data_IF_757508495002
#
_entry.id   IF_757508495002
#
_cell.length_a   1.000
_cell.length_b   1.000
_cell.length_c   1.000
_cell.angle_alpha   90.00
_cell.angle_beta   90.00
_cell.angle_gamma   90.00
#
_symmetry.space_group_name_H-M   'P 1'
#
loop_
_entity.id
_entity.type
_entity.pdbx_description
1 polymer ?
#
# COMPACT_ATOMS: atom_id res chain seq x y z
N UNK A 1 -35.89 6.76 -4.20
CA UNK A 1 -34.82 6.69 -2.62
C UNK A 1 -34.78 8.04 -2.40
N UNK A 2 -35.17 8.38 -1.29
CA UNK A 2 -34.52 9.04 -0.06
C UNK A 2 -33.34 8.87 0.71
N UNK A 3 -32.48 8.62 0.18
CA UNK A 3 -31.18 8.44 0.91
C UNK A 3 -30.82 9.62 1.78
N UNK A 4 -30.99 10.07 2.58
CA UNK A 4 -30.69 11.33 3.71
C UNK A 4 -29.19 12.30 3.90
N UNK A 5 -28.91 13.13 3.31
CA UNK A 5 -28.00 14.13 2.80
C UNK A 5 -26.59 13.73 3.42
N UNK A 6 -27.00 12.96 4.61
CA UNK A 6 -25.61 12.54 5.79
C UNK A 6 -25.43 10.96 4.86
N UNK A 7 -26.05 10.05 4.37
CA UNK A 7 -26.03 8.99 3.53
C UNK A 7 -25.63 9.24 2.22
N UNK A 8 -25.90 9.94 1.07
CA UNK A 8 -24.80 10.28 0.18
C UNK A 8 -23.84 11.05 0.04
N UNK A 9 -23.69 12.17 1.01
CA UNK A 9 -22.14 12.18 1.76
C UNK A 9 -21.18 10.82 1.70
N UNK A 10 -21.62 10.33 2.70
CA UNK A 10 -20.86 8.89 2.93
C UNK A 10 -20.41 7.84 1.62
N UNK A 11 -20.90 8.18 1.03
CA UNK A 11 -21.58 7.34 -0.53
C UNK A 11 -20.58 7.54 -1.15
N UNK A 12 -20.49 9.27 -1.57
CA UNK A 12 -19.43 9.73 -2.01
C UNK A 12 -17.95 9.51 -1.96
N UNK A 13 -17.61 9.90 -0.34
CA UNK A 13 -16.71 9.33 0.34
C UNK A 13 -16.12 8.08 0.15
N UNK A 14 -16.75 7.07 0.41
CA UNK A 14 -16.47 5.98 -0.05
C UNK A 14 -15.73 5.62 -1.36
N UNK A 15 -16.62 5.88 -2.51
CA UNK A 15 -16.51 5.55 -3.70
C UNK A 15 -15.31 6.66 -3.90
N UNK A 16 -15.07 7.68 -3.78
CA UNK A 16 -13.41 8.37 -4.03
C UNK A 16 -12.55 7.84 -2.94
N UNK A 17 -12.86 7.67 -2.05
CA UNK A 17 -11.61 6.64 -1.57
C UNK A 17 -11.68 5.48 -2.28
N UNK A 18 -12.31 4.39 -2.28
CA UNK A 18 -11.89 3.14 -2.92
C UNK A 18 -11.26 3.32 -4.16
N UNK A 19 -11.70 4.31 -5.23
CA UNK A 19 -10.88 4.63 -6.36
C UNK A 19 -9.82 5.31 -6.09
N UNK A 20 -9.21 5.61 -5.50
CA UNK A 20 -8.07 6.02 -4.94
C UNK A 20 -7.05 4.98 -4.45
N UNK A 21 -7.83 3.86 -3.62
CA UNK A 21 -7.12 3.09 -3.27
C UNK A 21 -7.15 1.60 -4.80
N UNK A 22 -7.99 1.95 -5.53
CA UNK A 22 -7.82 0.95 -6.54
C UNK A 22 -6.87 1.03 -7.36
N UNK A 23 -6.77 2.49 -7.76
CA UNK A 23 -5.30 3.23 -8.35
C UNK A 23 -3.83 2.48 -7.39
N UNK A 24 -3.99 2.35 -6.29
CA UNK A 24 -2.60 2.13 -5.34
C UNK A 24 -2.52 0.59 -6.01
N UNK A 25 -3.83 -0.45 -5.57
CA UNK A 25 -3.64 -1.58 -5.60
C UNK A 25 -3.01 -2.23 -7.47
N UNK A 26 -3.98 -1.39 -7.81
CA UNK A 26 -3.38 -1.64 -9.57
C UNK A 26 -2.34 -1.07 -9.76
N UNK A 27 -1.36 -0.03 -9.47
CA UNK A 27 0.08 0.32 -9.27
C UNK A 27 1.03 -1.26 -8.70
N UNK A 28 0.84 -1.65 -7.44
CA UNK A 28 1.60 -2.40 -6.37
C UNK A 28 1.06 -3.91 -7.47
N UNK A 29 0.12 -4.18 -7.48
CA UNK A 29 -0.09 -5.80 -8.48
C UNK A 29 0.66 -5.64 -10.12
N UNK A 30 0.47 -4.71 -10.33
CA UNK A 30 1.39 -3.97 -11.77
C UNK A 30 3.12 -4.36 -11.57
N UNK A 31 3.03 -3.62 -10.58
CA UNK A 31 5.10 -3.61 -9.84
C UNK A 31 5.07 -4.76 -9.80
N UNK A 32 4.55 -5.63 -9.00
CA UNK A 32 5.05 -6.72 -8.58
C UNK A 32 4.67 -7.91 -9.26
N UNK A 33 3.69 -8.30 -10.49
CA UNK A 33 3.52 -8.83 -11.09
C UNK A 33 5.24 -9.05 -12.82
N UNK A 34 5.46 -6.90 -12.64
CA UNK A 34 6.27 -6.90 -13.94
C UNK A 34 7.73 -7.32 -13.07
N UNK A 35 7.85 -7.35 -11.77
CA UNK A 35 9.24 -7.80 -11.20
C UNK A 35 9.30 -9.07 -11.63
N UNK A 36 8.03 -10.18 -11.31
CA UNK A 36 7.89 -11.03 -10.97
C UNK A 36 8.04 -11.90 -12.41
N UNK A 37 7.60 -11.48 -13.52
CA UNK A 37 7.78 -11.45 -15.23
C UNK A 37 8.96 -11.06 -16.05
N UNK A 38 9.68 -10.33 -15.50
CA UNK A 38 10.59 -9.68 -16.36
C UNK A 38 11.81 -10.54 -16.29
N UNK A 39 12.39 -10.10 -17.51
CA UNK A 39 13.32 -11.14 -18.27
C UNK A 39 14.46 -11.23 -17.72
N UNK A 40 14.77 -10.13 -16.60
CA UNK A 40 16.10 -9.30 -16.22
C UNK A 40 16.16 -10.17 -14.67
N UNK A 41 14.73 -10.34 -14.66
CA UNK A 41 14.24 -11.19 -12.74
C UNK A 41 14.13 -12.79 -13.21
N UNK A 42 13.95 -12.85 -14.31
CA UNK A 42 13.25 -14.28 -14.52
C UNK A 42 14.68 -15.75 -14.10
N UNK A 43 15.49 -15.17 -14.15
CA UNK A 43 16.90 -16.33 -13.61
C UNK A 43 16.91 -16.14 -11.92
N UNK A 44 16.73 -15.03 -11.15
CA UNK A 44 16.48 -15.16 -10.13
C UNK A 44 15.35 -15.63 -9.08
N UNK A 45 14.07 -16.22 -9.77
CA UNK A 45 13.24 -17.22 -9.24
C UNK A 45 13.02 -18.27 -9.89
N UNK A 46 14.22 -18.62 -10.63
CA UNK A 46 14.67 -20.19 -11.46
C UNK A 46 15.45 -20.62 -10.73
N UNK A 47 16.62 -20.44 -10.01
CA UNK A 47 17.57 -20.81 -9.41
C UNK A 47 17.45 -20.44 -7.39
N UNK A 48 17.80 -21.87 -6.87
CA UNK A 48 17.62 -21.76 -5.94
C UNK A 48 18.60 -21.14 -4.58
N UNK A 49 18.85 -19.83 -4.74
CA UNK A 49 20.13 -19.45 -3.89
C UNK A 49 19.63 -18.34 -2.65
N UNK A 50 20.32 -18.87 -2.11
CA UNK A 50 19.74 -17.90 -0.38
C UNK A 50 19.83 -16.48 -0.43
N UNK A 51 20.50 -15.70 -1.67
CA UNK A 51 20.51 -14.25 -1.35
C UNK A 51 19.20 -13.75 -1.72
N UNK A 52 18.59 -14.76 -2.70
CA UNK A 52 17.39 -14.24 -3.57
C UNK A 52 16.04 -14.55 -2.81
N UNK A 53 16.04 -15.07 -1.53
CA UNK A 53 14.21 -15.30 -0.68
C UNK A 53 13.88 -14.05 -0.03
N UNK A 54 14.59 -12.84 0.52
CA UNK A 54 14.23 -11.70 0.79
C UNK A 54 13.42 -10.78 -0.60
N UNK A 55 14.48 -10.83 -1.64
CA UNK A 55 13.90 -10.04 -3.17
C UNK A 55 12.29 -11.24 -2.90
N UNK A 56 11.89 -12.55 -3.29
CA UNK A 56 10.98 -12.92 -3.43
C UNK A 56 9.97 -13.16 -2.43
N UNK A 57 10.18 -12.90 -1.26
CA UNK A 57 9.50 -12.63 -0.36
C UNK A 57 8.36 -11.47 -0.57
N UNK A 58 9.58 -10.06 -0.71
CA UNK A 58 9.00 -8.60 -1.12
C UNK A 58 7.98 -8.74 -2.34
N UNK A 59 8.64 -9.25 -3.41
CA UNK A 59 7.81 -9.30 -4.69
C UNK A 59 6.35 -9.84 -4.59
N UNK A 60 6.25 -10.98 -3.61
CA UNK A 60 5.45 -11.77 -3.29
C UNK A 60 4.58 -11.17 -2.82
N UNK A 61 4.39 -10.24 -1.32
CA UNK A 61 3.60 -9.33 -0.61
C UNK A 61 3.01 -8.64 -1.64
N UNK A 62 4.43 -7.98 -2.15
CA UNK A 62 3.28 -7.24 -2.92
C UNK A 62 2.35 -7.29 -3.90
N UNK A 63 2.46 -8.51 -4.63
CA UNK A 63 1.21 -9.07 -5.46
C UNK A 63 0.52 -9.57 -4.28
N UNK A 64 0.20 -9.84 -3.54
CA UNK A 64 -0.29 -10.41 -2.41
C UNK A 64 -1.25 -9.03 -2.06
N UNK A 65 -0.35 -8.27 -1.39
CA UNK A 65 -1.11 -7.05 -0.99
C UNK A 65 -1.99 -6.24 -1.83
N UNK A 66 -1.58 -6.01 -3.27
CA UNK A 66 -2.00 -5.58 -4.59
C UNK A 66 -3.40 -5.68 -4.66
N UNK A 67 -3.32 -7.35 -4.67
CA UNK A 67 -5.01 -8.12 -5.13
C UNK A 67 -5.79 -8.25 -4.02
N UNK A 68 -5.43 -8.02 -3.00
CA UNK A 68 -6.34 -7.83 -1.61
C UNK A 68 -7.09 -6.66 -1.71
N UNK A 69 -6.24 -5.39 -1.56
CA UNK A 69 -6.64 -4.06 -2.22
C UNK A 69 -7.57 -4.18 -3.24
N UNK A 70 -7.59 -4.54 -4.18
CA UNK A 70 -8.36 -4.71 -5.67
C UNK A 70 -9.54 -5.05 -5.08
N UNK A 71 -9.90 -6.83 -4.38
CA UNK A 71 -10.91 -7.33 -4.25
C UNK A 71 -11.62 -6.42 -2.93
N UNK A 72 -11.17 -5.73 -2.28
CA UNK A 72 -11.99 -5.31 -1.19
C UNK A 72 -12.39 -3.91 -1.75
N UNK A 73 -11.64 -3.22 -2.45
CA UNK A 73 -12.25 -1.94 -3.35
C UNK A 73 -13.17 -2.28 -4.20
N UNK A 74 -13.25 -3.68 -4.87
CA UNK A 74 -14.50 -4.09 -5.93
C UNK A 74 -15.75 -4.37 -5.30
N UNK A 75 -15.28 -5.02 -3.80
CA UNK A 75 -16.87 -5.10 -2.79
C UNK A 75 -17.52 -4.08 -2.44
N UNK A 76 -16.42 -2.73 -2.49
CA UNK A 76 -16.98 -1.45 -1.86
C UNK A 76 -17.93 -0.65 -2.30
N UNK A 77 -16.84 -0.36 -4.06
CA UNK A 77 -17.38 0.52 -4.71
C UNK A 77 -18.81 -0.33 -5.56
N UNK A 78 -18.90 -1.63 -6.03
CA UNK A 78 -19.70 -2.31 -6.31
C UNK A 78 -21.61 -2.32 -5.39
N UNK A 79 -20.88 -2.35 -3.64
CA UNK A 79 -21.60 -2.26 -3.02
C UNK A 79 -22.31 -0.93 -2.88
N UNK A 80 -21.20 0.05 -2.69
CA UNK A 80 -21.92 1.13 -2.66
C UNK A 80 -22.72 2.04 -3.87
N UNK A 81 -22.60 1.44 -4.84
CA UNK A 81 -22.92 2.07 -6.43
C UNK A 81 -24.14 1.14 -6.60
N UNK A 82 -24.48 0.02 -6.50
CA UNK A 82 -25.59 -0.60 -6.72
C UNK A 82 -26.45 -1.01 -5.75
N UNK A 83 -25.95 -0.19 -4.22
CA UNK A 83 -26.70 -0.40 -3.17
C UNK A 83 -27.27 -1.61 -2.76
N UNK A 84 -25.88 -2.62 -2.51
CA UNK A 84 -26.13 -3.92 -2.51
C UNK A 84 -25.63 -4.07 -1.01
N UNK A 85 -26.70 -4.59 0.04
CA UNK A 85 -26.57 -5.01 1.03
C UNK A 85 -25.47 -6.08 1.20
N UNK A 86 -25.51 -7.02 0.65
CA UNK A 86 -24.39 -8.39 0.70
C UNK A 86 -23.03 -7.94 0.44
N UNK A 87 -22.71 -7.30 -0.30
CA UNK A 87 -21.54 -6.74 -0.85
C UNK A 87 -21.23 -6.00 -0.15
N UNK A 88 -21.87 -5.16 0.41
CA UNK A 88 -21.50 -4.16 1.67
C UNK A 88 -21.26 -4.53 3.28
N UNK A 89 -21.92 -5.96 3.53
CA UNK A 89 -21.51 -6.28 4.34
C UNK A 89 -19.95 -6.97 4.38
N UNK A 90 -20.24 -7.52 3.10
CA UNK A 90 -18.49 -8.59 3.07
C UNK A 90 -17.69 -7.61 2.97
N UNK A 91 -17.51 -6.16 2.13
CA UNK A 91 -16.70 -5.31 2.17
C UNK A 91 -16.36 -4.73 3.96
N UNK A 92 -17.58 -4.81 4.98
CA UNK A 92 -17.43 -3.97 6.23
C UNK A 92 -16.68 -5.26 7.12
N UNK A 93 -17.02 -6.71 6.83
CA UNK A 93 -16.25 -7.64 7.38
C UNK A 93 -14.39 -7.63 7.20
N UNK A 94 -14.48 -7.58 5.62
CA UNK A 94 -13.04 -7.28 5.25
C UNK A 94 -12.57 -5.95 5.60
N UNK A 95 -12.68 -5.10 5.80
CA UNK A 95 -12.36 -3.97 6.03
C UNK A 95 -11.96 -3.94 8.16
N UNK A 96 -12.75 -5.00 8.62
CA UNK A 96 -12.78 -4.76 10.14
C UNK A 96 -11.58 -6.05 9.74
N UNK A 97 -11.62 -7.08 9.54
CA UNK A 97 -9.77 -7.48 9.35
C UNK A 97 -8.48 -7.04 8.98
N UNK A 98 -8.28 -6.26 8.38
CA UNK A 98 -8.10 -5.64 7.33
C UNK A 98 -7.32 -4.25 8.83
N UNK A 99 -7.82 -3.64 9.50
CA UNK A 99 -8.14 -3.10 10.65
C UNK A 99 -7.04 -3.69 11.69
N UNK A 100 -7.58 -5.18 12.53
CA UNK A 100 -7.27 -6.02 12.96
C UNK A 100 -6.05 -6.39 12.71
N UNK A 101 -5.49 -6.98 11.45
CA UNK A 101 -4.52 -7.03 10.69
C UNK A 101 -3.27 -6.09 11.20
N UNK A 102 -3.72 -5.03 10.80
CA UNK A 102 -2.93 -3.54 11.35
C UNK A 102 -2.38 -3.06 12.10
N UNK A 103 -3.01 -3.29 13.16
CA UNK A 103 -2.92 -3.56 14.89
C UNK A 103 -1.92 -4.48 14.76
N UNK A 104 -2.38 -5.62 14.42
CA UNK A 104 -0.91 -6.65 14.72
C UNK A 104 0.16 -6.51 13.92
N UNK A 105 0.15 -5.97 13.12
CA UNK A 105 1.23 -5.77 11.92
C UNK A 105 2.24 -4.47 12.55
N UNK A 106 1.96 -3.72 12.88
CA UNK A 106 2.30 -2.50 13.33
C UNK A 106 3.05 -2.55 15.02
N UNK A 107 2.57 -3.18 15.80
CA UNK A 107 3.14 -3.81 16.61
C UNK A 107 4.27 -4.64 16.65
N UNK A 108 4.11 -5.45 15.67
CA UNK A 108 5.00 -6.50 15.36
C UNK A 108 6.07 -5.73 14.66
N UNK A 109 5.90 -4.81 13.68
CA UNK A 109 6.83 -3.91 13.40
C UNK A 109 7.18 -2.90 14.73
N UNK A 110 6.17 -2.60 15.19
CA UNK A 110 7.56 -1.52 16.42
C UNK A 110 8.36 -2.70 17.52
N UNK A 111 8.15 -3.56 17.85
CA UNK A 111 8.61 -4.35 18.99
C UNK A 111 9.73 -5.14 17.90
N UNK A 112 9.91 -5.63 16.99
CA UNK A 112 10.67 -6.00 15.88
C UNK A 112 11.44 -4.88 15.37
N UNK A 113 11.47 -3.03 15.12
CA UNK A 113 11.66 -2.44 14.69
C UNK A 113 13.90 -2.39 13.63
N UNK A 114 14.17 -2.70 14.83
CA UNK A 114 15.39 -3.40 14.00
C UNK A 114 16.17 -4.15 13.36
N UNK A 115 15.09 -5.46 13.10
CA UNK A 115 14.62 -6.95 12.46
C UNK A 115 13.65 -6.27 10.84
N UNK A 116 12.76 -5.26 11.12
CA UNK A 116 11.80 -5.16 10.36
C UNK A 116 12.73 -4.03 9.66
N UNK A 117 13.33 -2.73 10.13
CA UNK A 117 14.54 -1.97 9.50
C UNK A 117 15.34 -2.85 8.51
N UNK A 118 16.23 -4.29 8.96
CA UNK A 118 17.21 -4.67 8.34
C UNK A 118 17.05 -5.18 6.91
N UNK A 119 15.99 -5.99 7.22
CA UNK A 119 14.98 -6.44 6.22
C UNK A 119 14.77 -5.74 5.10
N UNK A 120 13.81 -4.42 5.37
CA UNK A 120 13.74 -3.67 4.74
C UNK A 120 15.12 -3.37 3.73
N UNK A 121 16.01 -2.65 4.12
CA UNK A 121 17.37 -2.25 3.66
C UNK A 121 17.82 -3.21 2.70
N UNK A 122 17.77 -4.58 3.54
CA UNK A 122 18.22 -5.96 2.11
C UNK A 122 17.35 -5.77 1.49
N UNK A 123 16.03 -5.84 0.99
CA UNK A 123 15.04 -5.80 0.04
C UNK A 123 15.43 -4.78 -0.80
N UNK A 124 16.19 -3.42 -0.10
CA UNK A 124 16.34 -2.54 -1.55
C UNK A 124 17.78 -2.44 -1.98
N UNK A 125 19.06 -3.05 -1.14
CA UNK A 125 19.99 -3.83 -1.55
C UNK A 125 19.71 -4.47 -2.91
N UNK A 126 18.33 -5.27 -2.91
CA UNK A 126 18.14 -6.74 -4.11
C UNK A 126 17.93 -5.81 -4.92
N UNK A 127 16.80 -4.89 -4.66
CA UNK A 127 16.63 -4.12 -5.91
C UNK A 127 17.64 -3.06 -6.70
N UNK A 128 18.33 -2.28 -5.77
CA UNK A 128 19.41 -1.74 -6.29
C UNK A 128 20.14 -2.63 -6.94
N UNK A 129 20.71 -3.72 -6.60
CA UNK A 129 21.44 -4.68 -7.28
C UNK A 129 20.99 -5.11 -8.82
N UNK A 130 19.51 -5.49 -9.10
CA UNK A 130 18.94 -5.50 -9.68
C UNK A 130 18.95 -4.77 -11.29
N UNK A 131 18.70 -3.42 -10.65
CA UNK A 131 18.40 -2.37 -11.49
C UNK A 131 19.97 -1.89 -12.13
N UNK A 132 20.97 -2.34 -11.75
CA UNK A 132 21.76 -2.22 -12.09
C UNK A 132 22.38 -3.24 -13.22
N UNK A 133 21.87 -4.06 -12.51
CA UNK A 133 22.46 -5.44 -13.91
C UNK A 133 21.29 -5.20 -14.86
N UNK A 134 19.93 -5.15 -14.77
CA UNK A 134 19.01 -5.11 -15.94
C UNK A 134 18.54 -3.84 -16.39
N UNK A 135 18.74 -2.88 -15.82
CA UNK A 135 18.48 -1.61 -16.63
C UNK A 135 16.61 -1.23 -16.27
N UNK A 136 15.93 -2.36 -15.73
CA UNK A 136 14.73 -2.54 -15.59
C UNK A 136 13.96 -1.10 -15.31
N UNK A 137 12.50 -0.35 -16.07
CA UNK A 137 12.20 0.78 -15.72
C UNK A 137 11.46 0.95 -14.79
N UNK A 138 10.48 -0.52 -14.34
CA UNK A 138 9.44 -0.65 -12.86
C UNK A 138 10.86 -0.46 -11.82
N UNK A 139 12.06 -0.97 -12.19
CA UNK A 139 12.79 -0.54 -10.74
C UNK A 139 13.70 0.81 -10.43
N UNK A 140 13.54 1.15 -11.61
CA UNK A 140 14.26 2.75 -11.90
C UNK A 140 13.07 3.31 -11.41
N UNK A 141 12.10 3.12 -11.18
CA UNK A 141 10.57 4.33 -10.89
C UNK A 141 10.47 4.03 -9.60
N UNK A 142 10.61 2.94 -8.92
CA UNK A 142 10.72 2.50 -7.77
C UNK A 142 11.65 3.10 -6.71
N UNK A 143 12.50 3.19 -6.89
CA UNK A 143 14.04 3.63 -6.15
C UNK A 143 13.74 5.31 -6.44
N UNK A 144 13.40 5.81 -7.94
CA UNK A 144 13.25 6.92 -7.64
C UNK A 144 12.20 7.59 -6.93
N UNK A 145 10.90 7.01 -6.65
CA UNK A 145 10.64 7.14 -5.41
C UNK A 145 11.11 7.02 -4.27
N UNK A 146 11.93 5.71 -4.18
CA UNK A 146 12.11 5.80 -2.69
C UNK A 146 12.99 7.00 -2.37
N UNK A 147 13.93 7.39 -3.27
CA UNK A 147 15.35 8.21 -3.12
C UNK A 147 14.35 9.82 -3.11
N UNK A 148 13.65 9.86 -3.62
CA UNK A 148 12.59 11.81 -3.23
C UNK A 148 11.70 11.39 -2.07
N UNK A 149 11.27 10.49 -1.74
CA UNK A 149 10.31 10.31 -0.46
C UNK A 149 11.89 10.29 0.82
N UNK A 150 12.68 9.22 0.98
CA UNK A 150 13.34 9.05 2.24
C UNK A 150 14.71 9.98 1.78
N UNK A 151 14.69 11.48 0.64
CA UNK A 151 15.81 12.13 0.42
C UNK A 151 17.13 11.40 0.83
N UNK A 152 17.49 10.45 0.33
CA UNK A 152 18.56 9.42 0.24
C UNK A 152 18.58 8.82 -1.30
N UNK A 153 20.40 8.81 -1.66
CA UNK A 153 20.38 7.76 -3.35
C UNK A 153 21.76 6.73 -2.92
N UNK A 154 21.53 5.50 -3.31
CA UNK A 154 21.98 4.35 -3.67
C UNK A 154 22.34 4.00 -2.23
N UNK A 155 23.16 2.89 -1.99
CA UNK A 155 23.68 2.15 -1.45
C UNK A 155 24.84 2.99 -0.55
N UNK A 156 26.02 3.96 -1.25
CA UNK A 156 26.83 3.99 -0.48
C UNK A 156 26.62 6.09 -0.45
N UNK A 157 25.57 6.22 -0.74
CA UNK A 157 25.05 8.09 -0.74
C UNK A 157 26.99 9.00 -1.66
N UNK A 158 27.49 8.21 -1.79
CA UNK A 158 28.64 8.51 -3.25
C UNK A 158 28.12 8.75 -4.79
N UNK A 159 27.66 9.88 -4.83
CA UNK A 159 27.26 10.45 -5.83
C UNK A 159 27.77 9.84 -7.32
N UNK A 160 29.01 10.54 -7.33
CA UNK A 160 30.23 9.76 -8.14
C UNK A 160 30.48 8.43 -7.98
N UNK A 161 30.00 7.78 -7.63
CA UNK A 161 30.12 6.03 -7.28
C UNK A 161 29.20 4.79 -7.95
N UNK A 162 28.15 5.89 -7.85
CA UNK A 162 26.70 5.59 -8.37
C UNK A 162 26.53 5.61 -9.54
N UNK A 163 25.80 4.19 -10.44
CA UNK A 163 25.10 4.05 -11.83
C UNK A 163 23.75 4.65 -11.63
N UNK A 164 23.35 4.91 -10.50
CA UNK A 164 21.73 5.63 -10.79
C UNK A 164 21.63 6.32 -10.40
N UNK A 165 22.89 7.37 -11.15
CA UNK A 165 22.21 9.18 -10.74
C UNK A 165 20.94 9.90 -11.24
N UNK A 166 20.33 9.00 -12.10
CA UNK A 166 19.30 9.30 -12.94
C UNK A 166 18.21 9.29 -11.93
N UNK A 167 18.29 8.69 -11.07
CA UNK A 167 16.81 8.21 -10.31
C UNK A 167 16.95 8.67 -8.97
N UNK A 168 17.93 9.89 -8.44
CA UNK A 168 18.29 10.52 -7.08
C UNK A 168 17.34 11.82 -7.17
N UNK A 169 17.11 12.36 -6.17
CA UNK A 169 16.78 13.76 -6.18
C UNK A 169 17.51 14.90 -6.40
N UNK A 170 16.88 15.91 -6.78
CA UNK A 170 17.76 17.17 -7.03
C UNK A 170 18.34 17.84 -5.69
N UNK A 171 19.69 17.56 -5.56
CA UNK A 171 20.92 17.99 -3.91
C UNK A 171 20.39 19.73 -3.88
N UNK A 172 19.99 19.77 -3.26
CA UNK A 172 19.48 21.08 -2.29
C UNK A 172 20.86 21.49 -1.64
N UNK A 173 21.82 22.32 -2.44
CA UNK A 173 23.28 22.41 -2.10
C UNK A 173 24.31 22.14 -2.38
N UNK A 174 25.64 22.65 -2.12
CA UNK A 174 26.76 21.95 -2.88
C UNK A 174 27.28 20.86 -2.39
N UNK A 175 27.36 20.49 -0.97
CA UNK A 175 27.63 19.25 -0.11
C UNK A 175 26.75 18.26 -0.68
N UNK A 176 25.05 18.30 -1.03
CA UNK A 176 24.66 17.25 -1.46
C UNK A 176 24.87 16.32 -3.01
N UNK A 177 25.23 17.68 -3.49
CA UNK A 177 25.81 17.73 -4.68
C UNK A 177 27.21 16.05 -5.21
N UNK A 178 28.15 15.96 -4.24
CA UNK A 178 28.83 15.64 -3.47
C UNK A 178 28.67 13.69 -3.22
N UNK A 179 27.88 14.50 -1.98
CA UNK A 179 27.48 12.97 -1.16
C UNK A 179 25.99 13.42 -0.41
N UNK A 180 25.11 12.05 -0.58
CA UNK A 180 23.85 12.33 0.06
C UNK A 180 23.66 11.14 0.93
N UNK A 181 22.57 11.22 1.94
CA UNK A 181 22.78 9.94 3.01
C UNK A 181 22.69 9.07 2.11
N UNK A 182 23.28 7.63 2.01
CA UNK A 182 22.53 6.27 1.79
C UNK A 182 21.35 5.63 2.24
N UNK A 183 20.65 5.25 1.16
CA UNK A 183 19.37 4.79 1.47
C UNK A 183 19.25 3.13 2.84
N UNK A 184 20.19 2.73 2.75
CA UNK A 184 20.04 1.70 3.43
C UNK A 184 20.32 2.06 4.95
N UNK A 185 21.08 2.76 5.66
CA UNK A 185 21.51 3.42 6.47
C UNK A 185 19.80 4.39 7.08
N UNK A 186 19.48 5.33 5.89
CA UNK A 186 18.17 6.04 6.26
C UNK A 186 16.89 5.39 6.50
N UNK A 187 17.18 3.83 6.01
CA UNK A 187 15.67 3.02 6.09
C UNK A 187 15.78 2.66 7.41
N UNK A 188 16.95 1.75 8.11
CA UNK A 188 16.95 1.36 9.12
C UNK A 188 17.13 2.56 10.53
N UNK A 189 17.31 3.91 10.35
CA UNK A 189 17.27 4.50 11.27
C UNK A 189 15.93 5.61 11.14
N UNK A 190 15.17 5.01 10.10
CA UNK A 190 13.79 5.38 10.37
C UNK A 190 12.55 4.71 11.17
N UNK A 191 13.17 3.22 11.13
CA UNK A 191 12.99 1.96 11.93
C UNK A 191 13.78 2.30 13.37
N UNK A 192 14.58 2.12 13.71
CA UNK A 192 15.06 2.66 14.83
C UNK A 192 14.73 3.86 15.87
N UNK A 193 15.09 4.93 15.20
CA UNK A 193 15.51 6.23 15.60
C UNK A 193 14.29 6.91 15.56
N UNK A 194 13.45 6.71 14.39
CA UNK A 194 12.24 7.76 14.06
C UNK A 194 10.88 6.77 13.71
N UNK A 195 11.19 5.53 14.99
CA UNK A 195 10.00 4.67 14.93
C UNK A 195 8.57 5.03 15.32
N UNK A 196 8.53 6.30 15.80
CA UNK A 196 7.07 7.34 15.79
C UNK A 196 7.17 7.22 14.75
N UNK A 197 7.50 8.07 13.68
CA UNK A 197 7.18 8.05 12.08
C UNK A 197 6.50 6.94 12.05
N UNK A 198 7.26 5.89 11.60
CA UNK A 198 6.38 4.71 11.01
C UNK A 198 5.38 4.32 11.84
N UNK A 199 5.31 4.50 13.39
CA UNK A 199 3.89 4.25 13.91
C UNK A 199 2.58 5.15 13.43
N UNK A 200 3.37 6.51 12.93
CA UNK A 200 2.05 7.30 12.27
C UNK A 200 1.45 7.03 10.98
N UNK A 201 1.82 6.24 10.38
CA UNK A 201 1.90 5.83 9.05
C UNK A 201 0.28 4.39 9.67
N UNK A 202 0.80 3.72 10.18
CA UNK A 202 -0.38 2.25 10.82
C UNK A 202 -1.33 3.49 11.53
N UNK A 203 -1.20 4.11 12.33
CA UNK A 203 -2.29 5.06 13.05
C UNK A 203 -3.01 5.81 12.02
N UNK A 204 -2.50 6.58 11.09
CA UNK A 204 -3.09 6.92 9.77
C UNK A 204 -3.96 5.77 9.08
N UNK A 205 -3.25 5.13 8.22
CA UNK A 205 -4.07 3.75 8.08
C UNK A 205 -5.18 3.35 8.48
N UNK A 206 -4.79 2.99 10.10
CA UNK A 206 -5.94 2.46 10.62
C UNK A 206 -7.22 3.29 10.94
N UNK A 207 -6.87 4.84 10.79
CA UNK A 207 -8.35 5.47 10.89
C UNK A 207 -9.05 5.73 9.55
N UNK A 208 -8.04 5.86 8.83
CA UNK A 208 -8.58 5.64 7.28
C UNK A 208 -9.31 4.37 7.47
N UNK A 209 -8.71 3.40 7.60
CA UNK A 209 -10.00 1.58 7.77
C UNK A 209 -11.13 2.40 8.65
N UNK A 210 -10.95 2.75 9.67
CA UNK A 210 -11.76 3.43 10.31
C UNK A 210 -13.49 3.94 10.05
N UNK A 211 -12.96 4.96 9.34
CA UNK A 211 -13.68 5.74 8.71
C UNK A 211 -14.79 5.70 7.63
N UNK A 212 -13.69 4.31 6.96
CA UNK A 212 -14.52 3.79 5.87
C UNK A 212 -15.65 2.61 6.15
N UNK A 213 -15.07 2.06 7.60
CA UNK A 213 -15.82 1.20 8.34
C UNK A 213 -17.64 2.16 8.65
N UNK A 214 -16.79 2.95 9.02
CA UNK A 214 -18.31 4.00 9.72
C UNK A 214 -19.15 4.17 8.87
N UNK A 215 -18.60 4.82 7.58
CA UNK A 215 -19.57 5.30 6.69
C UNK A 215 -19.83 4.06 6.00
N UNK A 216 -19.39 3.10 5.88
CA UNK A 216 -20.23 2.07 5.50
C UNK A 216 -21.48 1.40 6.01
N UNK A 217 -21.09 0.93 7.36
CA UNK A 217 -22.01 0.59 8.30
C UNK A 217 -23.32 1.75 8.69
N UNK A 218 -23.22 3.30 8.10
CA UNK A 218 -24.13 4.46 7.94
C UNK A 218 -24.97 3.98 6.77
N UNK A 219 -24.13 3.37 5.85
CA UNK A 219 -25.01 3.65 4.43
C UNK A 219 -25.59 2.10 4.23
N UNK A 220 -25.31 0.78 4.85
CA UNK A 220 -26.07 -0.21 5.04
C UNK A 220 -27.50 -0.22 6.56
N UNK A 221 -27.15 1.08 7.21
CA UNK A 221 -28.50 1.29 8.00
C UNK A 221 -29.50 1.63 7.16
N UNK A 222 -28.84 2.90 6.39
CA UNK A 222 -30.15 3.92 5.52
C UNK A 222 -30.62 2.39 4.23
N UNK A 223 -29.63 2.29 3.91
CA UNK A 223 -30.40 1.08 2.83
C UNK A 223 -30.87 -0.07 3.57
N UNK A 224 -31.18 -0.78 4.32
CA UNK A 224 -31.64 -1.60 5.52
C UNK A 224 -32.93 -1.07 5.74
N UNK A 225 -32.91 0.48 5.98
CA UNK A 225 -34.61 1.18 6.43
C UNK A 225 -35.31 1.39 5.41
N UNK A 226 -34.49 1.69 4.18
CA UNK A 226 -35.09 2.00 3.03
C UNK A 226 -35.78 0.85 2.48
N UNK A 227 -35.36 -0.67 2.43
CA UNK A 227 -35.91 -1.66 1.88
C UNK A 227 -37.08 -1.78 3.10
N UNK A 228 -37.11 -2.07 4.10
CA UNK A 228 -38.03 -2.29 4.88
C UNK A 228 -39.47 -1.51 5.16
N UNK A 229 -39.05 -0.40 4.98
CA UNK A 229 -40.28 0.30 4.95
C UNK A 229 -40.62 0.40 3.16
N UNK A 230 -40.50 0.19 2.30
CA UNK A 230 -40.49 -0.36 0.69
C UNK A 230 -41.73 -2.19 0.86
N UNK A 231 -40.88 -2.84 2.27
CA UNK A 231 -41.37 -4.54 1.92
C UNK A 231 -42.84 -3.93 3.07
N UNK A 232 -42.85 -3.30 4.17
CA UNK A 232 -43.97 -2.90 4.51
C UNK A 232 -45.07 -1.95 4.11
N UNK A 233 -44.87 -0.96 3.08
CA UNK A 233 -45.89 -0.42 2.16
C UNK A 233 -46.37 -1.37 1.05
N UNK A 234 -45.79 -2.76 0.44
CA UNK A 234 -46.12 -3.73 0.26
C UNK A 234 -46.75 -4.76 0.61
N UNK A 235 -46.48 -4.60 2.17
CA UNK A 235 -47.87 -6.11 2.74
C UNK A 235 -49.00 -5.05 3.59
N UNK A 236 -49.04 -3.91 3.52
CA UNK A 236 -49.96 -2.95 3.47
C UNK A 236 -50.98 -2.45 2.49
N UNK A 237 -50.06 -2.74 1.36
CA UNK A 237 -51.41 -2.75 0.14
C UNK A 237 -51.77 -4.25 -0.32
N UNK A 238 -51.21 -4.72 -0.33
CA UNK A 238 -51.62 -6.42 -0.61
C UNK A 238 -52.25 -6.99 0.77
#
# INVERSE_FOLDING_TARGET
MALDGCGIVCKYILILFNLIFALLGFAFLGLGLWLRFSNSTRGIFGMDIPYTETFIFGVTVLIALGSVMLIVVMFGDYGACNEKKCALQVFSALLAILAGAEIVVGVLAYSRRYEVGANIAEFYNSLYSLYISGGDPGIGVTLTFIHNMLHCCGITGISLVEVVKQTCPKPDGFMEKLVMPNCPGVITNVFDSKAPLVMGIFLGTGALLITALVCTIILLQQIKKTSRDVAAYYSTVY
#
